data_IF_637861434912
#
_entry.id   IF_637861434912
#
_cell.length_a   1.000
_cell.length_b   1.000
_cell.length_c   1.000
_cell.angle_alpha   90.00
_cell.angle_beta   90.00
_cell.angle_gamma   90.00
#
_symmetry.space_group_name_H-M   'P 1'
#
loop_
_entity.id
_entity.type
_entity.pdbx_description
1 polymer ?
#
# COMPACT_ATOMS: atom_id res chain seq x y z
N UNK A 1 -45.40 9.15 16.69
CA UNK A 1 -44.22 8.69 17.37
C UNK A 1 -43.20 9.00 16.75
N UNK A 2 -41.92 10.25 16.55
CA UNK A 2 -40.99 10.00 15.72
C UNK A 2 -39.93 9.40 16.13
N UNK A 3 -39.22 8.18 15.58
CA UNK A 3 -38.11 7.14 16.10
C UNK A 3 -36.94 8.32 15.71
N UNK A 4 -36.37 9.34 16.73
CA UNK A 4 -35.31 9.93 16.04
C UNK A 4 -34.42 8.95 16.18
N UNK A 5 -33.79 9.30 14.54
CA UNK A 5 -31.98 8.22 14.87
C UNK A 5 -31.24 8.39 15.93
N UNK A 6 -30.60 7.05 16.18
CA UNK A 6 -29.29 7.73 17.02
C UNK A 6 -28.50 8.30 16.68
N UNK A 7 -27.95 9.13 17.26
CA UNK A 7 -26.75 9.99 16.56
C UNK A 7 -25.63 9.24 16.84
N UNK A 8 -24.96 8.29 16.15
CA UNK A 8 -23.94 7.47 16.08
C UNK A 8 -22.87 8.42 16.07
N UNK A 9 -22.46 8.30 17.39
CA UNK A 9 -20.91 9.25 17.62
C UNK A 9 -19.83 8.94 16.76
N UNK A 10 -19.60 8.64 16.06
CA UNK A 10 -18.53 7.53 14.92
C UNK A 10 -17.44 8.09 15.86
N UNK A 11 -16.56 8.00 17.11
CA UNK A 11 -15.04 7.71 17.19
C UNK A 11 -14.48 7.81 15.85
N UNK A 12 -13.84 8.73 15.91
CA UNK A 12 -13.07 9.12 14.94
C UNK A 12 -11.48 7.88 15.53
N UNK A 13 -11.17 6.79 14.61
CA UNK A 13 -10.21 6.21 14.92
C UNK A 13 -8.77 7.16 14.61
N UNK A 14 -8.09 7.10 15.98
CA UNK A 14 -7.25 7.91 16.22
C UNK A 14 -5.86 7.09 15.82
N UNK A 15 -5.55 6.50 14.62
CA UNK A 15 -4.91 5.78 14.36
C UNK A 15 -4.26 5.72 13.01
N UNK A 16 -2.78 5.84 12.76
CA UNK A 16 -2.76 6.25 11.24
C UNK A 16 -2.25 4.28 10.83
N UNK A 17 -3.39 4.52 10.44
CA UNK A 17 -3.55 2.77 9.84
C UNK A 17 -2.27 2.87 8.69
N UNK A 18 -1.71 3.19 8.25
CA UNK A 18 -0.50 2.89 7.88
C UNK A 18 0.52 4.01 7.98
N UNK A 19 1.76 3.74 9.52
CA UNK A 19 2.56 4.78 9.61
C UNK A 19 3.61 5.33 8.19
N UNK A 20 4.20 3.66 7.44
CA UNK A 20 4.72 4.20 5.88
C UNK A 20 4.06 4.95 5.23
N UNK A 21 2.49 5.34 4.90
CA UNK A 21 1.81 5.97 3.89
C UNK A 21 2.19 7.09 4.22
N UNK A 22 3.39 7.88 4.13
CA UNK A 22 3.86 9.20 3.53
C UNK A 22 2.23 10.41 2.88
N UNK A 23 2.67 11.21 3.28
CA UNK A 23 1.85 12.32 2.47
C UNK A 23 1.91 12.44 1.12
N UNK A 24 3.40 12.15 0.61
CA UNK A 24 3.90 12.19 -1.06
C UNK A 24 3.01 10.69 -1.48
N UNK A 25 3.31 9.52 -0.90
CA UNK A 25 2.46 8.29 -1.21
C UNK A 25 0.64 8.94 -1.55
N UNK A 26 0.82 9.34 -0.59
CA UNK A 26 -0.97 9.67 -0.81
C UNK A 26 -1.24 10.22 -1.94
N UNK A 27 -0.34 11.20 -2.80
CA UNK A 27 -0.47 12.56 -3.60
C UNK A 27 -0.52 11.21 -5.06
N UNK A 28 0.93 10.46 -5.05
CA UNK A 28 1.21 9.62 -6.17
C UNK A 28 -0.27 8.58 -6.17
N UNK A 29 -1.02 8.16 -5.20
CA UNK A 29 -2.55 7.52 -5.22
C UNK A 29 -3.40 8.32 -5.89
N UNK A 30 -3.52 9.31 -5.50
CA UNK A 30 -4.34 10.17 -6.63
C UNK A 30 -4.19 10.72 -7.53
N UNK A 31 -2.90 10.55 -8.11
CA UNK A 31 -2.81 10.99 -10.17
C UNK A 31 -2.95 9.86 -10.42
N UNK A 32 -2.45 8.94 -9.76
CA UNK A 32 -2.73 7.63 -10.29
C UNK A 32 -4.25 7.18 -10.41
N UNK A 33 -5.19 7.59 -9.40
CA UNK A 33 -6.50 7.64 -9.89
C UNK A 33 -7.35 8.53 -11.03
N UNK A 34 -6.39 9.83 -11.11
CA UNK A 34 -6.58 10.92 -12.06
C UNK A 34 -6.22 10.22 -13.15
N UNK A 35 -5.47 9.93 -13.06
CA UNK A 35 -4.58 9.05 -14.64
C UNK A 35 -5.55 7.39 -15.52
N UNK A 36 -6.36 6.79 -13.98
CA UNK A 36 -7.18 5.91 -14.19
C UNK A 36 -8.44 6.46 -14.94
N UNK A 37 -9.01 7.50 -14.32
CA UNK A 37 -10.67 7.93 -15.01
C UNK A 37 -10.37 8.75 -15.85
N UNK A 38 -9.42 9.53 -16.53
CA UNK A 38 -8.93 9.82 -17.98
C UNK A 38 -8.98 9.02 -18.67
N UNK A 39 -8.22 8.04 -18.45
CA UNK A 39 -8.26 6.83 -19.16
C UNK A 39 -9.87 6.09 -19.85
N UNK A 40 -10.35 5.86 -18.64
CA UNK A 40 -11.59 5.48 -18.68
C UNK A 40 -12.68 6.21 -19.44
N UNK A 41 -12.27 7.45 -19.18
CA UNK A 41 -13.32 8.67 -20.10
C UNK A 41 -12.99 8.79 -21.70
N UNK A 42 -11.27 8.75 -22.12
CA UNK A 42 -10.75 8.67 -23.07
C UNK A 42 -10.63 7.31 -24.17
N UNK A 43 -10.04 6.76 -23.78
CA UNK A 43 -9.96 5.27 -23.80
C UNK A 43 -8.91 5.18 -24.92
N UNK A 44 -8.12 5.87 -24.72
CA UNK A 44 -6.68 6.14 -25.98
C UNK A 44 -5.50 5.43 -25.09
N UNK A 45 -4.77 4.57 -26.25
CA UNK A 45 -3.46 3.60 -26.24
C UNK A 45 -2.25 5.29 -25.23
N UNK A 46 -2.47 6.37 -25.39
CA UNK A 46 -1.43 7.35 -25.07
C UNK A 46 -1.98 7.10 -23.01
N UNK A 47 -2.97 7.47 -23.00
CA UNK A 47 -3.86 7.68 -21.58
C UNK A 47 -3.68 6.17 -20.69
N UNK A 48 -3.68 4.80 -21.24
CA UNK A 48 -3.25 3.53 -20.25
C UNK A 48 -1.80 3.92 -20.60
N UNK A 49 -0.90 3.82 -21.17
CA UNK A 49 0.64 4.10 -21.29
C UNK A 49 0.55 5.27 -19.86
N UNK A 50 0.23 5.79 -20.06
CA UNK A 50 0.82 6.62 -18.88
C UNK A 50 0.27 6.44 -17.15
N UNK A 51 -1.48 5.49 -17.58
CA UNK A 51 -2.05 4.66 -16.38
C UNK A 51 -0.56 3.66 -15.91
N UNK A 52 -0.07 3.07 -16.89
CA UNK A 52 0.64 1.90 -16.49
C UNK A 52 1.88 2.43 -15.92
N UNK A 53 2.52 3.57 -16.78
CA UNK A 53 3.96 4.14 -16.08
C UNK A 53 4.00 4.41 -14.50
N UNK A 54 2.59 5.41 -14.09
CA UNK A 54 1.74 5.90 -12.73
C UNK A 54 2.09 5.00 -11.68
N UNK A 55 1.37 3.89 -12.19
CA UNK A 55 1.29 2.52 -11.33
C UNK A 55 2.61 1.53 -10.93
N UNK A 56 3.18 1.60 -12.06
CA UNK A 56 5.05 0.91 -11.96
C UNK A 56 5.70 1.63 -10.64
N UNK A 57 5.55 2.76 -11.37
CA UNK A 57 5.63 3.84 -10.03
C UNK A 57 5.67 3.60 -8.64
N UNK A 58 4.07 3.27 -8.84
CA UNK A 58 3.32 3.87 -7.08
C UNK A 58 3.90 2.70 -6.00
N UNK A 59 4.10 1.41 -7.32
CA UNK A 59 4.00 -0.19 -7.01
C UNK A 59 6.04 0.13 -6.07
N UNK A 60 6.69 0.69 -7.27
CA UNK A 60 8.13 0.75 -6.89
C UNK A 60 7.82 1.78 -5.31
N UNK A 61 7.35 3.13 -5.37
CA UNK A 61 7.58 4.04 -4.29
C UNK A 61 6.46 2.71 -2.82
N UNK A 62 6.13 2.18 -2.74
CA UNK A 62 5.25 1.50 -1.79
C UNK A 62 6.32 0.56 -1.57
N UNK A 63 6.72 0.17 -1.99
CA UNK A 63 7.56 -0.95 -1.53
C UNK A 63 8.97 -0.59 -1.09
N UNK A 64 9.47 0.44 -1.12
CA UNK A 64 10.35 1.64 -0.94
C UNK A 64 10.32 2.00 0.28
N UNK A 65 8.68 2.51 0.42
CA UNK A 65 8.48 3.38 1.99
C UNK A 65 8.18 1.77 2.99
N UNK A 66 8.00 0.88 2.64
CA UNK A 66 7.52 -0.03 3.58
C UNK A 66 8.57 -0.57 3.91
N UNK A 67 9.71 -1.04 2.84
CA UNK A 67 10.80 -1.39 3.32
C UNK A 67 11.73 -0.69 4.18
N UNK A 68 12.08 0.17 3.74
CA UNK A 68 12.75 1.56 4.68
C UNK A 68 12.13 1.64 6.23
N UNK A 69 10.64 1.59 6.16
CA UNK A 69 10.17 1.84 7.63
C UNK A 69 10.25 0.52 8.69
N UNK A 70 9.99 -0.74 7.92
CA UNK A 70 10.32 -1.74 8.86
C UNK A 70 11.57 -2.37 8.69
N UNK A 71 12.83 -1.83 8.24
CA UNK A 71 14.35 -2.09 8.23
C UNK A 71 14.53 -0.98 9.52
N UNK A 72 14.29 0.42 9.45
CA UNK A 72 14.48 1.61 10.21
C UNK A 72 13.87 -0.02 11.97
N UNK A 73 12.38 -0.20 11.68
CA UNK A 73 11.78 -0.13 12.87
C UNK A 73 13.02 -1.45 13.77
N UNK A 74 13.16 -2.39 12.92
CA UNK A 74 14.11 -3.09 13.05
C UNK A 74 15.17 -3.28 14.10
N UNK A 75 16.00 -2.03 13.37
CA UNK A 75 17.24 -1.44 13.85
C UNK A 75 17.15 -1.03 14.95
N UNK A 76 16.43 0.16 15.20
CA UNK A 76 15.50 0.92 16.54
C UNK A 76 15.71 -0.41 17.59
N UNK A 77 14.83 -1.57 17.38
CA UNK A 77 14.46 -2.49 18.33
C UNK A 77 15.29 -3.66 18.31
N UNK A 78 16.84 -3.31 17.62
CA UNK A 78 18.02 -4.33 18.07
C UNK A 78 18.92 -3.30 19.21
N UNK A 79 19.01 -2.19 19.22
CA UNK A 79 19.25 -1.38 20.05
C UNK A 79 18.73 -0.94 21.92
N UNK A 80 17.86 -1.96 21.95
CA UNK A 80 16.63 -1.93 23.35
C UNK A 80 18.07 -2.97 24.00
N UNK A 81 18.12 -3.28 24.96
CA UNK A 81 18.87 -4.26 25.84
C UNK A 81 17.54 -5.32 26.89
N UNK A 82 16.58 -4.85 26.24
CA UNK A 82 15.40 -5.38 27.21
C UNK A 82 14.60 -5.98 26.39
N UNK A 83 14.76 -7.04 26.06
CA UNK A 83 13.64 -7.65 25.58
C UNK A 83 13.20 -9.46 26.05
N UNK A 84 12.87 -9.79 27.19
CA UNK A 84 12.91 -10.87 27.05
C UNK A 84 12.26 -11.90 26.34
N UNK A 85 13.28 -13.40 26.79
CA UNK A 85 13.42 -14.20 25.48
C UNK A 85 12.16 -15.10 25.34
N UNK A 86 10.84 -14.52 24.96
CA UNK A 86 10.18 -15.27 24.33
C UNK A 86 9.71 -15.33 23.14
N UNK A 87 9.92 -15.48 22.00
CA UNK A 87 9.41 -16.11 20.59
C UNK A 87 10.50 -15.89 19.53
N UNK A 88 11.04 -17.35 20.15
CA UNK A 88 11.74 -18.20 19.35
C UNK A 88 10.73 -18.10 17.89
N UNK A 89 11.26 -17.42 16.52
CA UNK A 89 11.12 -17.12 15.68
C UNK A 89 12.48 -17.56 14.85
N UNK A 90 12.54 -18.84 14.50
CA UNK A 90 13.81 -19.24 14.05
C UNK A 90 14.22 -18.79 12.62
N UNK A 91 15.33 -17.76 13.08
CA UNK A 91 16.01 -17.32 11.49
C UNK A 91 16.84 -18.37 10.56
N UNK A 92 16.20 -19.13 9.77
CA UNK A 92 16.67 -19.79 8.51
C UNK A 92 17.51 -18.53 8.02
N UNK A 93 18.79 -18.38 7.45
CA UNK A 93 19.36 -18.08 6.53
C UNK A 93 18.91 -18.64 5.27
N UNK A 94 18.03 -18.99 4.30
CA UNK A 94 17.77 -19.31 2.84
C UNK A 94 17.06 -18.07 2.17
N UNK A 95 17.65 -18.04 1.52
CA UNK A 95 17.35 -17.03 0.04
C UNK A 95 15.97 -16.82 -0.06
N UNK A 96 15.27 -16.30 0.55
CA UNK A 96 13.86 -15.98 0.73
C UNK A 96 13.44 -14.51 0.25
N UNK A 97 13.97 -14.44 -1.25
CA UNK A 97 13.43 -13.20 -2.05
C UNK A 97 12.40 -12.67 -1.61
N UNK A 98 11.93 -11.69 -0.09
CA UNK A 98 11.13 -11.00 0.43
C UNK A 98 9.90 -10.57 -1.03
N UNK A 99 9.28 -11.87 -1.75
CA UNK A 99 8.21 -11.49 -2.85
C UNK A 99 7.36 -10.90 -1.93
N UNK A 100 7.46 -9.40 -1.64
CA UNK A 100 6.35 -8.72 -1.35
C UNK A 100 6.06 -8.14 -2.75
N UNK A 101 5.28 -9.23 -3.14
CA UNK A 101 4.28 -9.39 -4.02
C UNK A 101 3.69 -8.35 -4.31
N UNK A 102 4.07 -7.11 -5.34
CA UNK A 102 2.72 -5.89 -5.51
C UNK A 102 1.23 -6.16 -5.65
N UNK A 103 0.34 -5.55 -4.89
CA UNK A 103 -0.99 -6.50 -4.67
C UNK A 103 -1.78 -6.90 -6.09
N UNK A 104 -1.33 -7.84 -6.62
CA UNK A 104 -1.27 -8.04 -8.31
C UNK A 104 -2.81 -8.93 -8.15
N UNK A 105 -3.50 -8.51 -6.84
CA UNK A 105 -4.86 -9.13 -6.59
C UNK A 105 -5.83 -8.16 -7.36
N UNK A 106 -5.58 -7.26 -8.13
CA UNK A 106 -6.08 -5.98 -9.40
C UNK A 106 -5.58 -6.38 -10.29
N UNK A 107 -4.62 -7.17 -10.84
CA UNK A 107 -4.06 -6.64 -11.95
C UNK A 107 -4.46 -7.97 -12.79
N UNK A 108 -5.12 -8.79 -12.41
CA UNK A 108 -5.27 -10.29 -13.26
C UNK A 108 -6.37 -10.39 -14.43
N UNK A 109 -7.22 -9.47 -13.66
CA UNK A 109 -8.70 -8.99 -14.03
C UNK A 109 -8.58 -8.12 -15.35
N UNK A 110 -7.56 -7.19 -16.11
CA UNK A 110 -7.57 -6.61 -17.23
C UNK A 110 -6.62 -7.25 -18.22
N UNK A 111 -6.23 -8.53 -18.39
CA UNK A 111 -5.50 -8.83 -19.21
C UNK A 111 -6.23 -9.94 -20.20
N UNK A 112 -7.24 -9.81 -20.40
CA UNK A 112 -8.18 -11.43 -20.66
C UNK A 112 -9.67 -10.55 -21.25
N UNK A 113 -9.76 -9.32 -21.76
CA UNK A 113 -10.77 -8.73 -22.73
C UNK A 113 -10.36 -8.11 -23.74
N UNK A 114 -9.44 -9.17 -24.92
CA UNK A 114 -9.22 -8.75 -26.41
C UNK A 114 -9.34 -10.36 -27.08
N UNK A 115 -10.27 -10.73 -27.76
CA UNK A 115 -11.02 -10.55 -28.87
C UNK A 115 -12.78 -10.53 -28.46
#
# INVERSE_FOLDING_TARGET
MDLLCPLSTIRKKNSSTAPWLSDVLRNNRRELRSAERKWKKSKLDTDLISYHMLLSKFSLDVTSAKTSFYKEKLKTSALSPKAPQRLLVTTQPSGSTFSILPDRRRFRHFLHRED
#
